data_IF_235779871780
#
_entry.id   IF_235779871780
#
_cell.length_a   1.000
_cell.length_b   1.000
_cell.length_c   1.000
_cell.angle_alpha   90.00
_cell.angle_beta   90.00
_cell.angle_gamma   90.00
#
_symmetry.space_group_name_H-M   'P 1'
#
loop_
_entity.id
_entity.type
_entity.pdbx_description
1 polymer ?
#
# COMPACT_ATOMS: atom_id res chain seq x y z
N UNK A 1 -19.73 10.56 -48.05
CA UNK A 1 -18.76 10.59 -47.13
C UNK A 1 -18.14 11.87 -46.99
N UNK A 2 -18.39 12.05 -45.71
CA UNK A 2 -17.68 13.03 -44.75
C UNK A 2 -17.52 12.33 -43.21
N UNK A 3 -16.65 12.06 -42.92
CA UNK A 3 -15.80 11.93 -41.37
C UNK A 3 -16.44 12.96 -40.59
N UNK A 4 -17.32 13.29 -39.81
CA UNK A 4 -17.10 14.24 -38.58
C UNK A 4 -15.97 13.50 -37.79
N UNK A 5 -15.27 14.43 -37.68
CA UNK A 5 -14.05 14.31 -36.69
C UNK A 5 -14.39 15.12 -35.33
N UNK A 6 -15.07 14.47 -34.33
CA UNK A 6 -14.90 14.68 -33.13
C UNK A 6 -14.03 15.48 -32.86
N UNK A 7 -14.20 16.95 -32.31
CA UNK A 7 -12.94 17.81 -32.23
C UNK A 7 -12.87 17.56 -30.14
N UNK A 8 -12.01 16.82 -30.62
CA UNK A 8 -11.62 16.47 -29.00
C UNK A 8 -11.28 18.15 -28.16
N UNK A 9 -12.55 18.38 -27.16
CA UNK A 9 -11.68 19.36 -26.28
C UNK A 9 -9.87 19.15 -25.50
N UNK A 10 -9.78 20.24 -25.07
CA UNK A 10 -8.30 20.14 -24.72
C UNK A 10 -8.22 21.46 -23.98
N UNK A 11 -7.88 21.29 -23.08
CA UNK A 11 -7.81 22.04 -21.53
C UNK A 11 -6.53 22.94 -21.78
N UNK A 12 -6.83 24.14 -21.61
CA UNK A 12 -5.66 25.45 -21.78
C UNK A 12 -5.80 26.22 -20.41
N UNK A 13 -4.49 26.21 -19.84
CA UNK A 13 -4.12 27.40 -18.80
C UNK A 13 -4.55 28.95 -19.24
N UNK A 14 -5.58 29.55 -18.79
CA UNK A 14 -5.46 31.36 -19.69
C UNK A 14 -5.33 32.19 -18.12
N UNK A 15 -4.58 33.41 -18.74
CA UNK A 15 -4.05 34.33 -17.50
C UNK A 15 -5.16 35.56 -18.44
N UNK A 16 -5.46 36.44 -17.95
CA UNK A 16 -6.23 37.67 -18.10
C UNK A 16 -6.65 39.06 -17.41
N UNK A 17 -7.34 39.68 -17.62
CA UNK A 17 -7.37 41.31 -17.04
C UNK A 17 -9.05 41.36 -16.60
N UNK A 18 -9.59 41.58 -15.79
CA UNK A 18 -10.89 41.63 -15.73
C UNK A 18 -11.55 43.19 -15.96
N UNK A 19 -12.24 43.48 -16.00
CA UNK A 19 -13.00 44.90 -16.23
C UNK A 19 -12.38 46.06 -15.22
N UNK A 20 -12.05 45.64 -14.30
CA UNK A 20 -11.50 46.25 -12.90
C UNK A 20 -10.18 46.34 -12.66
N UNK A 21 -9.46 45.80 -13.50
CA UNK A 21 -7.75 45.41 -13.81
C UNK A 21 -7.19 44.28 -12.99
N UNK A 22 -7.81 43.60 -12.35
CA UNK A 22 -7.68 42.46 -11.57
C UNK A 22 -6.99 41.45 -12.24
N UNK A 23 -6.10 40.92 -12.16
CA UNK A 23 -5.57 39.71 -12.80
C UNK A 23 -5.78 38.50 -12.57
N UNK A 24 -7.06 38.23 -13.36
CA UNK A 24 -7.56 36.86 -13.42
C UNK A 24 -7.28 35.78 -13.71
N UNK A 25 -6.82 34.40 -13.46
CA UNK A 25 -6.17 32.92 -13.93
C UNK A 25 -7.61 32.13 -13.76
N UNK A 26 -6.86 30.94 -15.45
CA UNK A 26 -8.15 30.05 -14.88
C UNK A 26 -7.72 29.10 -15.53
N UNK A 27 -8.77 27.83 -15.67
CA UNK A 27 -8.33 26.76 -16.86
C UNK A 27 -9.86 26.74 -17.67
N UNK A 28 -9.55 26.56 -18.48
CA UNK A 28 -11.64 26.25 -19.54
C UNK A 28 -10.63 25.08 -20.70
N UNK A 29 -11.92 23.98 -20.91
CA UNK A 29 -11.98 23.18 -22.17
C UNK A 29 -12.36 24.22 -23.32
N UNK A 30 -11.70 23.87 -24.28
CA UNK A 30 -12.19 24.25 -25.32
C UNK A 30 -11.25 23.34 -26.47
N UNK A 31 -12.27 23.36 -27.28
CA UNK A 31 -11.69 23.39 -29.14
C UNK A 31 -10.54 23.65 -29.72
N UNK A 32 -10.00 24.66 -29.05
CA UNK A 32 -8.81 25.29 -29.52
C UNK A 32 -8.44 26.86 -28.68
N UNK A 33 -7.49 27.43 -28.87
CA UNK A 33 -7.22 28.89 -28.12
C UNK A 33 -7.88 29.75 -28.56
N UNK A 34 -8.54 29.90 -29.77
CA UNK A 34 -9.63 30.93 -30.77
C UNK A 34 -10.45 31.03 -29.74
N UNK A 35 -11.14 29.90 -29.40
CA UNK A 35 -12.31 29.48 -28.94
C UNK A 35 -12.62 29.73 -26.97
N UNK A 36 -11.42 30.21 -26.52
CA UNK A 36 -11.04 30.18 -25.38
C UNK A 36 -11.01 31.85 -25.03
N UNK A 37 -10.38 32.46 -25.92
CA UNK A 37 -10.34 33.87 -25.90
C UNK A 37 -11.07 34.98 -26.63
N UNK A 38 -12.09 34.08 -27.38
CA UNK A 38 -13.73 34.35 -27.51
C UNK A 38 -14.48 34.78 -26.54
N UNK A 39 -14.25 33.02 -25.79
CA UNK A 39 -15.23 33.04 -24.20
C UNK A 39 -14.95 34.13 -23.34
N UNK A 40 -13.64 33.96 -23.20
CA UNK A 40 -12.83 35.24 -22.17
C UNK A 40 -13.60 36.69 -22.58
N UNK A 41 -13.31 36.87 -23.79
CA UNK A 41 -13.75 38.31 -23.71
C UNK A 41 -15.42 38.51 -23.40
N UNK A 42 -16.22 37.90 -24.16
CA UNK A 42 -17.43 38.00 -23.73
C UNK A 42 -17.78 37.76 -22.19
N UNK A 43 -16.90 37.22 -21.18
CA UNK A 43 -17.24 37.13 -20.01
C UNK A 43 -16.47 38.39 -19.20
N UNK A 44 -15.55 39.69 -20.20
CA UNK A 44 -15.49 40.86 -19.52
C UNK A 44 -13.66 40.77 -19.56
N UNK A 45 -13.54 39.99 -19.44
CA UNK A 45 -11.70 39.57 -18.99
C UNK A 45 -10.78 39.56 -20.43
N UNK A 46 -9.90 40.37 -20.54
CA UNK A 46 -8.86 40.73 -21.54
C UNK A 46 -7.74 39.95 -21.57
N UNK A 47 -8.04 38.53 -22.43
CA UNK A 47 -6.85 37.48 -22.89
C UNK A 47 -5.25 38.12 -22.93
N UNK A 48 -4.59 37.60 -22.13
CA UNK A 48 -3.10 37.78 -21.74
C UNK A 48 -2.34 37.13 -22.35
N UNK A 49 -2.71 35.53 -21.89
CA UNK A 49 -2.02 34.38 -22.44
C UNK A 49 -2.95 33.43 -22.30
N UNK A 50 -3.39 32.62 -23.43
CA UNK A 50 -3.87 31.35 -23.41
C UNK A 50 -2.99 30.36 -24.04
N UNK A 51 -2.37 29.27 -23.04
CA UNK A 51 -2.07 28.43 -23.45
C UNK A 51 -2.55 27.25 -23.01
N UNK A 52 -1.62 25.88 -23.84
CA UNK A 52 -2.36 24.34 -23.77
C UNK A 52 -1.71 23.89 -22.70
N UNK A 53 -2.62 23.45 -22.11
CA UNK A 53 -1.72 23.20 -20.46
C UNK A 53 -0.93 21.55 -21.00
N UNK A 54 0.35 22.21 -20.94
CA UNK A 54 1.37 20.72 -21.02
C UNK A 54 0.86 19.50 -20.26
N UNK A 55 0.63 18.38 -21.16
CA UNK A 55 0.42 17.18 -20.49
C UNK A 55 1.40 17.12 -19.80
N UNK A 56 1.18 16.75 -18.57
CA UNK A 56 1.96 16.11 -17.09
C UNK A 56 2.73 15.13 -17.93
N UNK A 57 4.45 15.29 -18.12
CA UNK A 57 5.23 14.10 -18.33
C UNK A 57 5.20 12.84 -17.45
N UNK A 58 4.92 13.00 -16.46
CA UNK A 58 4.39 12.20 -15.21
C UNK A 58 3.35 12.26 -14.62
N UNK A 59 2.37 11.52 -15.06
CA UNK A 59 1.18 11.54 -14.49
C UNK A 59 1.47 10.96 -12.74
N UNK A 60 0.56 11.66 -12.18
CA UNK A 60 0.75 11.55 -10.57
C UNK A 60 -0.17 10.15 -10.56
N UNK A 61 0.54 9.16 -9.86
CA UNK A 61 -0.12 8.26 -9.44
C UNK A 61 -0.84 7.55 -8.02
N UNK A 62 -1.95 7.27 -8.78
CA UNK A 62 -3.14 7.14 -8.19
C UNK A 62 -3.06 6.30 -6.85
N UNK A 63 -2.82 6.94 -5.65
CA UNK A 63 -2.30 5.73 -4.27
C UNK A 63 -3.73 4.97 -4.16
N UNK A 64 -4.13 4.33 -3.39
CA UNK A 64 -4.96 3.39 -2.57
C UNK A 64 -5.83 4.46 -1.44
N UNK A 65 -4.55 5.25 -0.75
CA UNK A 65 -5.41 6.49 0.37
C UNK A 65 -6.15 7.53 -0.32
N UNK A 66 -6.03 7.61 -2.03
CA UNK A 66 -6.54 8.19 -2.52
C UNK A 66 -7.58 8.04 -2.77
N UNK A 67 -8.23 7.05 -2.90
CA UNK A 67 -9.47 6.49 -3.35
C UNK A 67 -10.04 5.82 -2.28
N UNK A 68 -9.62 5.40 -1.08
CA UNK A 68 -10.24 5.74 0.23
C UNK A 68 -11.05 6.89 0.69
N UNK A 69 -10.10 7.71 0.55
CA UNK A 69 -10.60 9.19 0.99
C UNK A 69 -12.03 9.35 0.02
N UNK A 70 -11.91 9.17 -1.48
CA UNK A 70 -12.63 9.55 -2.25
C UNK A 70 -13.84 8.79 -2.10
N UNK A 71 -13.93 7.21 -1.82
CA UNK A 71 -15.32 6.51 -1.55
C UNK A 71 -15.56 7.18 0.07
N UNK A 72 -14.96 7.28 1.01
CA UNK A 72 -15.30 7.67 2.25
C UNK A 72 -16.83 8.94 1.81
N UNK A 73 -16.05 10.17 1.01
CA UNK A 73 -16.83 10.95 0.92
C UNK A 73 -18.07 11.25 -0.54
N UNK A 74 -17.95 10.18 -1.06
CA UNK A 74 -19.00 9.47 -1.92
C UNK A 74 -20.18 9.03 -1.00
N UNK A 75 -19.66 8.29 0.20
CA UNK A 75 -20.55 7.54 1.25
C UNK A 75 -21.80 8.55 1.97
N UNK A 76 -20.49 9.75 2.48
CA UNK A 76 -21.25 10.34 3.12
C UNK A 76 -22.23 11.43 2.35
N UNK A 77 -21.87 11.56 1.16
CA UNK A 77 -22.74 12.57 0.15
C UNK A 77 -24.01 11.73 -0.02
N UNK A 78 -23.84 10.19 -0.49
CA UNK A 78 -25.03 9.12 -0.62
C UNK A 78 -25.93 9.10 0.87
N UNK A 79 -25.02 9.16 1.62
CA UNK A 79 -26.27 9.53 2.88
C UNK A 79 -26.93 10.33 3.48
N UNK A 80 -26.19 11.53 2.62
CA UNK A 80 -27.26 12.73 2.65
C UNK A 80 -28.48 13.24 1.52
N UNK A 81 -28.27 11.50 1.02
CA UNK A 81 -29.31 11.36 -0.34
C UNK A 81 -29.05 12.33 -1.50
N UNK A 82 -27.79 12.71 -1.93
CA UNK A 82 -27.09 13.10 -2.92
C UNK A 82 -27.06 11.96 -4.18
N UNK A 83 -28.01 12.39 -5.31
CA UNK A 83 -27.75 11.27 -6.59
C UNK A 83 -26.00 10.92 -6.26
N UNK A 84 -26.34 9.55 -7.21
CA UNK A 84 -24.73 9.36 -7.29
C UNK A 84 -24.23 10.31 -8.65
N UNK A 85 -24.62 10.74 -9.75
CA UNK A 85 -23.92 11.26 -10.55
C UNK A 85 -23.46 12.36 -9.96
N UNK A 86 -24.26 13.47 -9.22
CA UNK A 86 -23.91 14.37 -8.48
C UNK A 86 -22.61 14.78 -7.28
N UNK A 87 -22.95 13.22 -6.66
CA UNK A 87 -21.55 12.55 -5.58
C UNK A 87 -20.16 12.71 -6.22
N UNK A 88 -20.32 11.64 -7.51
CA UNK A 88 -19.00 11.66 -8.66
C UNK A 88 -18.61 13.00 -8.85
N UNK A 89 -19.69 13.60 -9.73
CA UNK A 89 -19.45 14.81 -9.99
C UNK A 89 -18.50 16.16 -8.83
N UNK A 90 -18.96 15.73 -7.87
CA UNK A 90 -18.33 16.62 -6.60
C UNK A 90 -16.87 16.29 -6.60
N UNK A 91 -16.84 14.98 -6.53
CA UNK A 91 -14.88 14.31 -6.40
C UNK A 91 -14.34 14.84 -7.35
N UNK A 92 -15.23 14.48 -8.88
CA UNK A 92 -14.04 15.12 -9.67
C UNK A 92 -13.73 16.92 -9.66
N UNK A 93 -14.90 17.15 -9.40
CA UNK A 93 -14.31 18.64 -9.54
C UNK A 93 -13.67 19.31 -8.21
N UNK A 94 -14.39 18.39 -6.92
CA UNK A 94 -13.20 18.86 -5.99
C UNK A 94 -11.57 18.33 -5.79
N UNK A 95 -11.34 17.63 -6.47
CA UNK A 95 -9.74 16.89 -6.58
C UNK A 95 -9.17 17.11 -7.00
N UNK A 96 -7.28 17.98 -6.52
CA UNK A 96 -6.64 18.35 -7.29
C UNK A 96 -5.35 17.04 -8.02
N UNK A 97 -6.10 15.86 -7.93
CA UNK A 97 -5.43 14.82 -8.32
C UNK A 97 -6.05 14.70 -9.89
N UNK A 98 -5.29 14.77 -10.96
CA UNK A 98 -5.68 14.92 -12.71
C UNK A 98 -6.47 13.63 -12.87
N UNK A 99 -5.91 12.23 -12.08
CA UNK A 99 -6.28 11.00 -13.06
C UNK A 99 -7.34 10.97 -11.82
N UNK A 100 -7.74 11.42 -10.37
CA UNK A 100 -8.97 11.24 -9.90
C UNK A 100 -10.34 11.53 -10.92
N UNK A 101 -9.30 12.65 -11.13
CA UNK A 101 -10.63 13.57 -11.76
C UNK A 101 -11.54 12.89 -12.83
N UNK A 102 -10.54 12.66 -13.88
CA UNK A 102 -10.42 11.32 -14.86
C UNK A 102 -11.03 10.31 -15.10
N UNK A 103 -11.05 9.73 -13.56
CA UNK A 103 -11.74 8.10 -13.07
C UNK A 103 -13.25 8.62 -12.66
N UNK A 104 -13.27 9.84 -11.75
CA UNK A 104 -14.28 9.58 -11.41
C UNK A 104 -15.41 10.16 -12.30
N UNK A 105 -14.61 11.44 -13.06
CA UNK A 105 -15.53 11.70 -14.37
C UNK A 105 -16.19 11.02 -15.57
N UNK A 106 -15.09 10.02 -15.61
CA UNK A 106 -15.64 9.06 -16.84
C UNK A 106 -16.82 7.80 -16.06
N UNK A 107 -16.36 7.96 -14.85
CA UNK A 107 -17.97 6.84 -13.85
C UNK A 107 -19.04 7.85 -13.72
N UNK A 108 -18.98 8.86 -13.54
CA UNK A 108 -20.19 9.73 -14.08
C UNK A 108 -20.65 9.70 -14.83
N UNK A 109 -19.84 9.67 -15.99
CA UNK A 109 -20.59 10.06 -17.22
C UNK A 109 -21.50 8.49 -17.37
N UNK A 110 -20.72 7.73 -17.29
CA UNK A 110 -21.38 6.15 -17.71
C UNK A 110 -22.35 6.46 -16.85
N UNK A 111 -22.51 6.48 -15.41
CA UNK A 111 -23.76 6.36 -14.73
C UNK A 111 -25.24 7.35 -15.13
N UNK A 112 -24.62 8.72 -15.62
CA UNK A 112 -25.48 9.80 -16.43
C UNK A 112 -26.12 8.70 -17.63
N UNK A 113 -25.22 7.49 -18.03
CA UNK A 113 -25.49 7.32 -19.40
C UNK A 113 -26.67 6.28 -19.42
N UNK A 114 -27.02 5.74 -17.64
CA UNK A 114 -28.08 4.64 -17.45
C UNK A 114 -27.06 3.09 -17.38
N UNK A 115 -25.75 3.01 -17.24
CA UNK A 115 -24.93 1.90 -16.71
C UNK A 115 -24.96 2.13 -15.25
N UNK A 116 -24.91 0.95 -14.57
CA UNK A 116 -25.40 0.97 -13.11
C UNK A 116 -23.80 1.22 -12.72
N UNK A 117 -23.48 1.67 -11.66
CA UNK A 117 -22.59 1.93 -11.17
C UNK A 117 -21.44 1.03 -10.42
N UNK A 118 -21.94 -0.10 -10.35
CA UNK A 118 -20.72 -1.33 -10.39
C UNK A 118 -19.99 -2.02 -11.60
N UNK A 119 -21.03 -1.46 -12.78
CA UNK A 119 -20.65 -2.02 -13.65
C UNK A 119 -19.63 -0.94 -14.31
N UNK A 120 -19.31 0.39 -13.71
CA UNK A 120 -18.78 1.39 -14.58
C UNK A 120 -17.57 1.80 -13.87
N UNK A 121 -17.70 0.86 -11.98
CA UNK A 121 -16.00 0.70 -11.58
C UNK A 121 -15.65 -0.19 -11.93
N UNK A 122 -16.14 -1.45 -12.44
CA UNK A 122 -15.42 -2.92 -12.99
C UNK A 122 -14.44 -2.02 -14.16
N UNK A 123 -14.88 -1.14 -14.81
CA UNK A 123 -13.61 -0.98 -15.68
C UNK A 123 -12.92 -0.18 -15.09
N UNK A 124 -12.28 -0.28 -13.97
CA UNK A 124 -11.19 0.46 -13.43
C UNK A 124 -10.39 -0.76 -12.13
N UNK A 125 -10.35 -1.80 -12.35
CA UNK A 125 -10.39 -2.98 -11.51
C UNK A 125 -8.86 -2.50 -10.67
N UNK A 126 -8.04 -1.66 -11.60
CA UNK A 126 -6.72 -1.28 -10.44
C UNK A 126 -7.04 -0.41 -9.01
N UNK A 127 -7.88 0.22 -8.94
CA UNK A 127 -8.64 0.88 -8.14
C UNK A 127 -9.77 0.91 -7.59
N UNK A 128 -10.39 -0.06 -7.65
CA UNK A 128 -11.80 -0.88 -7.54
C UNK A 128 -11.44 -2.19 -7.65
N UNK A 129 -11.68 -3.12 -6.37
CA UNK A 129 -11.22 -4.27 -6.59
C UNK A 129 -12.80 -4.73 -6.30
N UNK A 130 -12.43 -6.14 -6.41
CA UNK A 130 -14.04 -7.08 -7.04
C UNK A 130 -15.00 -7.30 -5.84
N UNK A 131 -14.65 -7.50 -4.48
CA UNK A 131 -15.25 -6.89 -3.08
C UNK A 131 -15.72 -5.51 -3.48
N UNK A 132 -15.53 -4.19 -3.77
CA UNK A 132 -15.73 -3.02 -3.65
C UNK A 132 -16.94 -2.80 -4.49
N UNK A 133 -16.53 -3.54 -5.99
CA UNK A 133 -17.76 -3.72 -6.87
C UNK A 133 -18.93 -4.93 -6.61
N UNK A 134 -18.64 -5.96 -6.17
CA UNK A 134 -19.89 -6.73 -5.22
C UNK A 134 -20.77 -6.34 -4.64
N UNK A 135 -20.13 -5.49 -3.71
CA UNK A 135 -21.17 -4.10 -2.33
C UNK A 135 -21.80 -3.20 -3.13
N UNK A 136 -21.07 -2.56 -3.93
CA UNK A 136 -22.10 -1.96 -5.06
C UNK A 136 -23.24 -2.42 -5.40
N UNK A 137 -22.50 -3.62 -6.65
CA UNK A 137 -23.55 -4.23 -7.03
C UNK A 137 -24.41 -4.69 -6.08
N UNK A 138 -24.77 -5.01 -4.99
CA UNK A 138 -25.54 -5.32 -3.88
C UNK A 138 -26.78 -4.12 -3.70
N UNK A 139 -26.09 -3.13 -3.07
CA UNK A 139 -26.51 -1.84 -2.69
C UNK A 139 -27.39 -1.02 -3.91
N UNK A 140 -26.74 -1.29 -4.99
CA UNK A 140 -27.75 -0.74 -6.22
C UNK A 140 -29.05 -1.80 -6.22
N UNK A 141 -29.00 -2.92 -5.94
CA UNK A 141 -29.99 -3.73 -6.47
C UNK A 141 -30.97 -4.37 -5.13
N UNK A 142 -30.60 -3.80 -3.78
CA UNK A 142 -31.01 -3.95 -2.64
C UNK A 142 -31.81 -2.66 -2.19
N UNK A 143 -31.26 -1.07 -2.89
CA UNK A 143 -32.07 -0.08 -2.80
C UNK A 143 -30.73 0.54 -1.91
N UNK A 144 -30.42 0.17 -1.02
CA UNK A 144 -29.30 0.53 0.46
C UNK A 144 -27.94 0.96 -0.23
N UNK A 145 -27.83 1.27 -1.26
CA UNK A 145 -26.16 2.10 -1.95
C UNK A 145 -25.81 2.93 -0.81
N UNK A 146 -26.16 3.61 -0.08
CA UNK A 146 -25.64 4.49 1.23
C UNK A 146 -25.12 3.83 2.13
N UNK A 147 -25.70 2.66 2.60
CA UNK A 147 -25.24 2.21 3.52
C UNK A 147 -24.06 0.74 3.48
N UNK A 148 -23.85 0.55 2.49
CA UNK A 148 -23.21 -0.65 1.63
C UNK A 148 -21.54 0.42 1.28
N UNK A 149 -22.05 1.56 0.26
CA UNK A 149 -20.95 2.56 0.10
C UNK A 149 -20.09 2.46 1.39
N UNK A 150 -20.91 3.17 2.72
CA UNK A 150 -20.25 3.66 3.69
C UNK A 150 -19.53 2.10 4.62
N UNK A 151 -20.23 0.81 4.54
CA UNK A 151 -19.43 -0.01 5.09
C UNK A 151 -18.02 -0.30 3.92
N UNK A 152 -17.98 -0.02 2.69
CA UNK A 152 -17.25 -0.07 1.58
C UNK A 152 -15.69 0.61 2.32
N UNK A 153 -16.47 1.98 2.60
CA UNK A 153 -15.38 3.15 3.07
C UNK A 153 -14.95 2.85 4.06
N UNK A 154 -15.54 2.32 5.33
CA UNK A 154 -14.94 1.79 6.40
C UNK A 154 -13.93 0.38 6.02
N UNK A 155 -14.02 -0.38 5.32
CA UNK A 155 -12.87 -0.92 5.12
C UNK A 155 -11.90 -0.60 4.40
N UNK A 156 -12.07 0.11 3.74
CA UNK A 156 -11.15 1.05 2.84
C UNK A 156 -10.09 1.69 3.86
N UNK A 157 -10.78 2.11 4.61
CA UNK A 157 -9.92 3.76 5.70
C UNK A 157 -9.23 2.02 6.60
N UNK A 158 -9.55 1.06 7.10
CA UNK A 158 -9.17 0.43 8.43
C UNK A 158 -8.04 -0.31 7.42
N UNK A 159 -7.91 -0.31 6.11
CA UNK A 159 -7.09 -0.97 5.27
C UNK A 159 -5.85 0.24 5.31
N UNK A 160 -6.08 1.05 5.02
CA UNK A 160 -5.07 2.30 4.82
C UNK A 160 -4.74 2.37 6.00
N UNK A 161 -5.30 2.31 7.60
CA UNK A 161 -4.94 2.59 8.93
C UNK A 161 -3.71 1.80 8.99
N UNK A 162 -4.20 0.33 8.61
CA UNK A 162 -3.41 -0.75 9.25
C UNK A 162 -1.91 -0.81 8.30
N UNK A 163 -1.70 -0.61 7.03
CA UNK A 163 -0.83 0.09 6.53
C UNK A 163 -0.37 1.12 6.98
N UNK A 164 -0.40 2.11 7.21
CA UNK A 164 0.19 3.00 7.56
C UNK A 164 0.96 3.03 9.06
N UNK A 165 0.14 2.78 9.84
CA UNK A 165 0.99 1.65 11.57
C UNK A 165 1.88 1.27 11.18
N UNK A 166 1.73 -0.20 10.26
CA UNK A 166 3.16 -1.06 9.69
C UNK A 166 4.30 0.04 8.74
N UNK A 167 3.84 0.54 8.00
CA UNK A 167 5.31 1.71 7.27
C UNK A 167 5.60 2.22 8.38
N UNK A 168 4.78 2.84 9.30
CA UNK A 168 5.27 3.55 10.30
C UNK A 168 6.07 3.32 11.38
N UNK A 169 5.47 1.95 11.80
CA UNK A 169 6.48 1.15 12.42
C UNK A 169 8.14 0.77 12.37
N UNK A 170 7.99 0.21 10.53
CA UNK A 170 9.41 0.17 10.10
C UNK A 170 9.78 1.65 9.76
N UNK A 171 9.92 2.64 9.98
CA UNK A 171 10.53 4.12 9.33
C UNK A 171 11.46 4.21 10.49
N UNK A 172 11.39 3.72 11.79
CA UNK A 172 12.37 3.84 13.01
C UNK A 172 13.45 2.88 12.51
N UNK A 173 13.47 1.60 12.82
CA UNK A 173 14.18 0.92 12.29
C UNK A 173 15.16 1.31 11.11
N UNK A 174 14.50 1.73 9.79
CA UNK A 174 15.39 1.78 8.68
C UNK A 174 16.24 2.74 8.70
N UNK A 175 15.87 4.16 9.72
CA UNK A 175 16.65 5.25 10.08
C UNK A 175 18.36 5.10 10.74
N UNK A 176 17.73 4.12 11.50
CA UNK A 176 18.80 4.21 12.50
C UNK A 176 20.13 2.71 11.71
N UNK A 177 19.49 2.12 11.48
CA UNK A 177 19.88 0.76 10.64
C UNK A 177 20.49 1.77 9.74
N UNK A 178 19.64 3.01 8.81
CA UNK A 178 20.79 3.92 7.47
C UNK A 178 22.01 4.66 8.23
N UNK A 179 21.72 5.37 9.41
CA UNK A 179 22.58 6.51 10.57
C UNK A 179 23.96 4.83 10.77
N UNK A 180 23.60 3.99 11.03
CA UNK A 180 24.73 2.71 11.56
C UNK A 180 25.62 2.87 10.58
N UNK A 181 24.75 2.07 9.45
CA UNK A 181 25.38 2.21 8.05
C UNK A 181 26.19 3.21 7.96
N UNK A 182 25.89 4.13 7.48
CA UNK A 182 26.79 5.41 7.34
C UNK A 182 28.23 5.66 8.11
N UNK A 183 27.44 5.30 9.42
CA UNK A 183 28.78 5.24 10.58
C UNK A 183 29.69 4.42 10.09
N UNK A 184 29.55 3.44 9.97
CA UNK A 184 30.09 2.23 9.97
C UNK A 184 31.34 2.07 8.59
N UNK A 185 30.40 2.93 7.14
CA UNK A 185 30.89 2.94 6.15
C UNK A 185 32.25 4.04 6.44
N UNK A 186 32.09 5.09 6.59
CA UNK A 186 32.70 5.75 7.42
C UNK A 186 33.78 6.04 7.88
N UNK A 187 33.99 4.60 9.36
CA UNK A 187 35.01 4.34 9.84
C UNK A 187 35.98 3.30 8.89
N UNK A 188 34.93 2.58 8.29
CA UNK A 188 35.66 1.61 7.19
C UNK A 188 36.59 2.41 6.18
N UNK A 189 35.85 3.25 5.67
CA UNK A 189 36.47 3.70 4.31
C UNK A 189 37.56 5.09 5.11
N UNK A 190 37.66 5.82 5.85
CA UNK A 190 38.15 6.90 6.11
C UNK A 190 39.50 6.60 7.63
N UNK A 191 38.69 5.98 8.43
CA UNK A 191 39.35 6.07 9.33
C UNK A 191 40.40 4.89 9.74
N UNK A 192 40.06 3.50 9.57
CA UNK A 192 40.76 2.39 9.75
C UNK A 192 42.27 2.58 8.61
N UNK A 193 42.49 3.03 7.50
CA UNK A 193 43.68 2.87 6.66
C UNK A 193 44.43 4.09 7.24
N UNK A 194 43.69 4.92 8.16
CA UNK A 194 45.20 6.13 8.79
C UNK A 194 45.76 5.25 9.60
N UNK A 195 44.90 4.17 10.43
CA UNK A 195 45.29 3.52 11.76
C UNK A 195 46.11 2.92 11.07
N UNK A 196 46.03 1.85 10.02
CA UNK A 196 47.01 1.08 8.81
C UNK A 196 48.16 1.56 8.52
N UNK A 197 48.20 2.66 8.47
CA UNK A 197 49.40 3.91 7.65
C UNK A 197 49.85 3.84 8.98
N UNK A 198 49.62 4.32 10.09
CA UNK A 198 50.44 4.48 11.11
C UNK A 198 51.03 3.51 11.75
N UNK A 199 50.46 2.05 12.01
CA UNK A 199 50.65 1.07 12.23
C UNK A 199 51.41 0.03 11.31
N UNK A 200 51.99 0.25 9.78
CA UNK A 200 52.70 -0.31 9.34
C UNK A 200 54.09 0.39 9.11
N UNK A 201 54.18 1.83 9.61
CA UNK A 201 55.48 2.72 10.81
C UNK A 201 56.03 2.33 11.32
N UNK A 202 55.53 0.97 12.04
CA UNK A 202 56.34 1.03 13.55
C UNK A 202 56.34 -0.54 13.41
N UNK A 203 56.63 -1.02 12.13
CA UNK A 203 57.05 -2.58 12.24
C UNK A 203 56.41 -3.49 12.82
N UNK A 204 55.73 -3.50 14.31
CA UNK A 204 55.21 -4.51 14.71
C UNK A 204 53.71 -5.33 14.07
N UNK A 205 53.66 -6.70 13.93
CA UNK A 205 52.86 -7.06 13.73
C UNK A 205 51.32 -6.70 14.17
N UNK A 206 50.17 -6.48 13.42
CA UNK A 206 48.79 -6.24 13.53
C UNK A 206 48.11 -7.12 14.59
N UNK A 207 47.43 -6.92 15.99
CA UNK A 207 46.49 -8.22 16.09
C UNK A 207 45.88 -8.26 15.28
N UNK A 208 45.55 -9.66 15.59
CA UNK A 208 44.39 -10.74 14.86
C UNK A 208 43.48 -9.77 14.63
N UNK A 209 42.61 -9.66 15.40
CA UNK A 209 41.05 -8.51 15.21
C UNK A 209 41.68 -7.29 14.34
N UNK A 210 42.57 -6.86 14.86
CA UNK A 210 42.73 -5.69 13.77
C UNK A 210 42.68 -5.83 12.50
N UNK A 211 43.51 -6.81 12.05
CA UNK A 211 44.22 -7.39 10.90
C UNK A 211 42.68 -8.09 10.21
N UNK A 212 41.76 -9.02 10.79
CA UNK A 212 40.42 -9.13 9.88
C UNK A 212 39.60 -7.87 9.77
N UNK A 213 39.60 -6.79 10.58
CA UNK A 213 39.00 -5.61 9.91
C UNK A 213 39.26 -4.81 9.20
N UNK A 214 40.60 -4.78 8.79
CA UNK A 214 41.59 -4.11 8.12
C UNK A 214 41.08 -5.05 6.30
N UNK A 215 41.36 -5.87 6.75
CA UNK A 215 40.95 -7.31 5.36
C UNK A 215 39.96 -7.29 5.00
N UNK A 216 38.38 -6.54 6.06
CA UNK A 216 37.13 -6.82 5.83
C UNK A 216 36.35 -5.19 4.70
N UNK A 217 37.42 -4.06 5.42
CA UNK A 217 37.64 -2.86 4.97
C UNK A 217 38.42 -2.77 3.78
N UNK A 218 39.14 -3.32 3.35
CA UNK A 218 39.89 -3.13 2.14
C UNK A 218 39.15 -4.04 1.02
N UNK A 219 38.73 -5.25 1.31
CA UNK A 219 37.67 -5.92 0.62
C UNK A 219 36.57 -5.24 0.36
N UNK A 220 35.85 -4.85 1.46
CA UNK A 220 34.68 -3.39 1.15
C UNK A 220 35.09 -2.22 0.34
N UNK A 221 36.24 -1.69 0.44
CA UNK A 221 36.57 -0.64 -0.29
C UNK A 221 35.92 -1.32 -2.34
N UNK A 222 37.27 -1.85 -2.49
CA UNK A 222 36.93 -2.12 -3.27
C UNK A 222 35.94 -2.90 -3.96
N UNK A 223 35.28 -3.65 -2.99
CA UNK A 223 34.07 -4.13 -3.84
C UNK A 223 32.64 -3.74 -3.73
N UNK A 224 32.66 -2.52 -3.22
CA UNK A 224 31.50 -1.69 -2.34
C UNK A 224 30.49 -1.80 -3.34
N UNK A 225 30.87 -1.25 -4.59
CA UNK A 225 30.14 -0.83 -6.05
C UNK A 225 29.46 -2.30 -6.15
N UNK A 226 30.37 -3.67 -6.31
CA UNK A 226 29.55 -4.55 -6.90
C UNK A 226 28.28 -5.49 -5.90
N UNK A 227 29.11 -5.38 -4.57
CA UNK A 227 28.14 -5.75 -3.23
C UNK A 227 26.74 -4.84 -3.61
N UNK A 228 27.04 -3.92 -3.61
CA UNK A 228 25.48 -2.97 -3.83
C UNK A 228 24.84 -2.96 -4.91
N UNK A 229 25.72 -3.27 -6.47
CA UNK A 229 24.78 -3.78 -7.96
C UNK A 229 24.53 -5.31 -7.50
N UNK A 230 24.74 -6.48 -6.48
CA UNK A 230 24.53 -7.46 -6.37
C UNK A 230 23.13 -7.53 -5.52
N UNK A 231 23.30 -6.99 -4.57
CA UNK A 231 21.94 -6.42 -3.91
C UNK A 231 20.86 -5.67 -4.69
N UNK A 232 20.89 -4.70 -5.39
CA UNK A 232 20.12 -3.98 -5.75
C UNK A 232 19.81 -5.05 -7.11
N UNK A 233 20.57 -5.73 -7.84
CA UNK A 233 20.01 -6.59 -8.30
C UNK A 233 19.45 -7.88 -8.31
N UNK A 234 19.53 -8.33 -6.61
CA UNK A 234 18.65 -9.84 -6.38
C UNK A 234 17.46 -8.70 -6.25
N UNK A 235 17.21 -7.76 -5.63
CA UNK A 235 15.90 -6.78 -5.11
C UNK A 235 15.10 -6.85 -6.14
N UNK A 236 15.78 -6.35 -7.29
CA UNK A 236 15.31 -6.06 -8.83
C UNK A 236 14.83 -7.49 -9.35
N UNK A 237 15.56 -8.27 -9.25
CA UNK A 237 15.09 -10.08 -10.20
C UNK A 237 14.19 -10.78 -9.28
N UNK A 238 14.46 -10.54 -7.99
CA UNK A 238 13.57 -10.91 -6.63
C UNK A 238 12.08 -10.30 -7.15
N UNK A 239 11.68 -8.81 -7.34
CA UNK A 239 11.06 -7.88 -7.49
C UNK A 239 10.16 -8.59 -9.09
N UNK A 240 11.12 -8.78 -9.86
CA UNK A 240 11.18 -8.71 -11.14
C UNK A 240 10.28 -10.19 -11.78
N UNK A 241 10.75 -11.25 -11.01
CA UNK A 241 10.27 -12.74 -10.80
C UNK A 241 8.87 -12.51 -10.12
N UNK A 242 8.42 -11.95 -8.74
CA UNK A 242 7.42 -11.75 -7.81
C UNK A 242 6.37 -11.29 -8.89
N UNK A 243 6.72 -10.34 -9.61
CA UNK A 243 5.28 -9.93 -10.41
C UNK A 243 5.54 -10.68 -11.86
N UNK A 244 5.75 -11.85 -12.17
CA UNK A 244 5.99 -12.57 -13.86
C UNK A 244 5.71 -13.85 -13.57
N UNK A 245 5.83 -14.42 -11.88
CA UNK A 245 5.73 -15.88 -11.86
C UNK A 245 4.90 -16.15 -10.47
N UNK A 246 3.71 -17.13 -11.16
CA UNK A 246 2.63 -17.17 -9.93
C UNK A 246 3.19 -18.25 -9.29
N UNK A 247 4.13 -19.37 -9.62
CA UNK A 247 5.16 -20.23 -8.37
C UNK A 247 6.02 -19.40 -7.66
N UNK A 248 6.82 -18.64 -8.08
CA UNK A 248 7.49 -17.99 -7.32
C UNK A 248 6.38 -16.55 -6.00
N UNK A 249 5.39 -16.42 -6.31
CA UNK A 249 4.42 -15.72 -5.78
C UNK A 249 3.96 -16.51 -4.49
N UNK A 250 3.76 -17.81 -5.01
CA UNK A 250 3.03 -18.64 -4.20
C UNK A 250 4.76 -19.20 -2.77
N UNK A 251 5.45 -19.51 -3.57
CA UNK A 251 6.31 -19.47 -2.46
C UNK A 251 7.13 -18.74 -1.53
N UNK A 252 6.84 -17.02 -2.08
CA UNK A 252 7.09 -16.27 -1.40
C UNK A 252 6.13 -15.83 -0.02
N UNK A 253 5.10 -16.39 -0.25
CA UNK A 253 3.45 -16.00 0.34
C UNK A 253 3.72 -17.38 1.81
N UNK A 254 4.04 -18.39 0.92
CA UNK A 254 4.14 -19.51 1.80
C UNK A 254 5.71 -19.48 3.49
N UNK A 255 6.89 -18.66 2.30
CA UNK A 255 7.96 -18.73 3.46
C UNK A 255 7.36 -17.19 4.44
N UNK A 256 7.13 -16.12 3.94
CA UNK A 256 6.41 -15.30 4.73
C UNK A 256 5.46 -15.73 5.74
N UNK A 257 4.90 -16.20 5.60
CA UNK A 257 3.98 -17.05 6.77
C UNK A 257 4.79 -18.05 7.76
N UNK A 258 6.08 -18.38 7.28
CA UNK A 258 6.97 -18.84 8.95
C UNK A 258 8.19 -18.15 8.82
N UNK A 259 8.03 -16.74 8.57
CA UNK A 259 8.92 -16.33 9.48
C UNK A 259 9.04 -15.54 10.64
N UNK A 260 9.61 -15.56 11.59
CA UNK A 260 9.46 -15.28 13.21
C UNK A 260 9.36 -13.64 13.01
N UNK A 261 8.05 -13.59 13.96
CA UNK A 261 7.65 -12.38 13.90
C UNK A 261 6.85 -11.79 12.58
N UNK A 262 7.48 -11.72 11.48
CA UNK A 262 6.36 -11.46 10.45
C UNK A 262 5.48 -12.61 9.75
N UNK A 263 5.44 -13.52 10.03
CA UNK A 263 4.67 -14.68 9.95
C UNK A 263 3.24 -14.47 10.56
N UNK A 264 3.57 -14.52 12.02
CA UNK A 264 2.32 -14.29 12.60
C UNK A 264 1.43 -12.78 12.79
N UNK A 265 2.05 -11.47 12.18
CA UNK A 265 1.14 -10.57 11.88
C UNK A 265 0.67 -10.90 10.59
N UNK A 266 1.15 -11.53 9.54
CA UNK A 266 0.72 -11.96 8.06
C UNK A 266 -0.63 -12.83 8.90
N UNK A 267 -0.63 -13.72 9.32
CA UNK A 267 -1.79 -14.46 10.09
C UNK A 267 -2.85 -13.91 9.96
N UNK A 268 -2.60 -13.27 11.59
CA UNK A 268 -3.59 -12.43 11.93
C UNK A 268 -4.22 -11.69 11.20
N UNK A 269 -2.95 -11.12 10.07
CA UNK A 269 -3.71 -9.82 9.41
C UNK A 269 -4.86 -10.54 8.28
N UNK A 270 -4.35 -12.02 7.70
CA UNK A 270 -5.17 -12.68 6.64
C UNK A 270 -6.36 -13.26 7.36
N UNK A 271 -6.61 -13.56 9.17
CA UNK A 271 -7.69 -13.82 9.68
C UNK A 271 -8.45 -12.83 9.67
N UNK A 272 -8.26 -11.36 10.26
CA UNK A 272 -8.84 -10.76 9.96
C UNK A 272 -9.32 -9.69 9.16
N UNK A 273 -8.82 -9.78 7.65
CA UNK A 273 -9.21 -9.40 6.38
C UNK A 273 -10.71 -10.47 6.26
N UNK A 274 -10.11 -11.63 6.25
CA UNK A 274 -11.17 -13.00 6.44
C UNK A 274 -12.25 -12.59 6.67
N UNK A 275 -12.40 -12.46 8.22
CA UNK A 275 -13.05 -12.43 9.15
C UNK A 275 -13.93 -10.60 8.85
N UNK A 276 -13.24 -10.09 8.51
CA UNK A 276 -13.83 -8.32 7.92
C UNK A 276 -14.75 -8.61 6.96
N UNK A 277 -14.05 -8.88 5.81
CA UNK A 277 -14.83 -9.30 4.37
C UNK A 277 -15.55 -10.28 4.66
N UNK A 278 -16.02 -11.36 4.82
CA UNK A 278 -17.17 -12.24 4.92
C UNK A 278 -18.25 -11.84 5.89
N UNK A 279 -18.07 -10.94 7.08
CA UNK A 279 -18.88 -10.25 7.76
C UNK A 279 -19.61 -9.08 6.88
N UNK A 280 -18.93 -8.18 6.23
CA UNK A 280 -19.45 -7.23 5.49
C UNK A 280 -20.25 -7.91 3.89
N UNK A 281 -19.68 -8.68 3.70
CA UNK A 281 -20.94 -9.42 2.74
C UNK A 281 -21.52 -9.94 3.03
N UNK A 282 -21.56 -10.92 3.58
CA UNK A 282 -22.85 -11.30 4.54
C UNK A 282 -23.82 -10.76 4.86
N UNK A 283 -23.88 -9.94 5.69
CA UNK A 283 -24.29 -8.31 6.71
C UNK A 283 -24.59 -7.46 5.11
N UNK A 284 -24.20 -7.33 4.18
CA UNK A 284 -25.07 -6.79 3.15
C UNK A 284 -26.32 -7.62 2.43
N UNK A 285 -26.38 -9.01 3.10
CA UNK A 285 -27.00 -9.90 1.88
C UNK A 285 -26.44 -10.79 0.55
N UNK A 286 -25.13 -10.63 0.71
CA UNK A 286 -24.67 -11.15 -0.12
C UNK A 286 -24.25 -12.93 0.33
N UNK A 287 -24.53 -13.67 -0.89
CA UNK A 287 -24.74 -14.98 -0.82
C UNK A 287 -23.61 -15.45 -0.03
N UNK A 288 -23.35 -16.13 0.46
CA UNK A 288 -21.80 -17.00 1.29
C UNK A 288 -20.99 -17.57 0.10
N UNK A 289 -21.76 -18.52 -0.95
CA UNK A 289 -20.58 -18.93 -2.18
C UNK A 289 -20.01 -17.88 -2.42
N UNK A 290 -20.49 -16.59 -3.14
CA UNK A 290 -20.30 -15.46 -3.67
C UNK A 290 -19.05 -14.57 -2.70
N UNK A 291 -19.97 -14.39 -1.23
CA UNK A 291 -18.78 -13.62 -0.56
C UNK A 291 -17.31 -14.54 -0.59
N UNK A 292 -17.41 -15.98 -0.12
CA UNK A 292 -16.05 -16.43 0.09
C UNK A 292 -15.21 -15.99 -1.27
N UNK A 293 -15.26 -15.97 -2.40
CA UNK A 293 -14.82 -15.36 -3.52
C UNK A 293 -14.38 -14.20 -3.33
N UNK A 294 -15.34 -13.23 -3.34
CA UNK A 294 -14.66 -12.07 -2.69
C UNK A 294 -13.78 -11.84 -1.36
N UNK A 295 -13.93 -12.79 -0.67
CA UNK A 295 -12.88 -12.82 0.48
C UNK A 295 -11.13 -13.38 -0.19
N UNK A 296 -11.46 -14.20 -0.71
CA UNK A 296 -10.42 -14.84 -1.33
C UNK A 296 -9.13 -13.61 -1.95
N UNK A 297 -9.44 -12.81 -2.57
CA UNK A 297 -9.12 -11.70 -3.04
C UNK A 297 -8.61 -10.78 -2.25
N UNK A 298 -9.62 -10.94 -1.12
CA UNK A 298 -9.40 -9.89 0.32
C UNK A 298 -8.03 -9.84 1.33
N UNK A 299 -7.96 -11.19 1.35
CA UNK A 299 -7.00 -12.32 2.76
C UNK A 299 -5.69 -11.44 2.41
N UNK A 300 -5.30 -11.31 1.16
CA UNK A 300 -3.99 -10.61 0.80
C UNK A 300 -2.49 -11.39 1.02
N UNK A 301 -3.00 -12.69 1.08
CA UNK A 301 -2.06 -13.73 1.01
C UNK A 301 -2.77 -14.92 0.20
N UNK A 302 -1.65 -15.72 -0.61
CA UNK A 302 -2.22 -16.79 -1.46
C UNK A 302 -2.94 -17.91 -0.95
N UNK A 303 -1.92 -18.43 -0.15
CA UNK A 303 -2.29 -19.70 1.06
C UNK A 303 -3.30 -19.55 1.41
N UNK A 304 -4.04 -18.26 2.03
CA UNK A 304 -5.36 -17.87 2.59
C UNK A 304 -6.10 -17.82 1.18
N UNK A 305 -6.04 -17.44 0.28
CA UNK A 305 -7.12 -16.89 -0.85
C UNK A 305 -7.11 -18.46 -1.74
N UNK A 306 -6.54 -19.40 -1.37
CA UNK A 306 -6.60 -20.69 -2.43
C UNK A 306 -7.50 -21.48 -0.91
N UNK A 307 -7.19 -21.20 0.56
CA UNK A 307 -8.17 -21.86 1.04
C UNK A 307 -9.49 -21.61 1.16
N UNK A 308 -9.28 -20.09 0.94
CA UNK A 308 -10.72 -19.29 0.71
C UNK A 308 -11.49 -20.11 -0.63
N UNK A 309 -10.79 -20.52 -1.51
CA UNK A 309 -11.55 -21.00 -2.81
C UNK A 309 -11.98 -22.22 -2.46
N UNK A 310 -11.14 -23.05 -1.43
CA UNK A 310 -11.28 -24.41 -0.69
C UNK A 310 -12.89 -24.99 -0.21
N UNK A 311 -12.47 -23.41 0.93
CA UNK A 311 -13.73 -23.51 1.55
C UNK A 311 -15.10 -23.52 0.91
N UNK A 312 -15.16 -22.32 -0.17
CA UNK A 312 -16.03 -22.13 -1.18
C UNK A 312 -16.50 -23.54 -1.78
N UNK A 313 -15.73 -24.41 -2.29
CA UNK A 313 -15.95 -25.49 -3.28
C UNK A 313 -16.86 -26.72 -2.29
N UNK A 314 -16.45 -26.65 -0.54
CA UNK A 314 -17.08 -27.27 0.36
C UNK A 314 -18.40 -27.12 1.33
N UNK A 315 -18.27 -25.89 0.78
CA UNK A 315 -19.75 -25.05 1.34
C UNK A 315 -21.01 -25.03 0.35
N UNK A 316 -20.30 -24.98 -0.74
CA UNK A 316 -20.98 -25.17 -2.47
C UNK A 316 -21.82 -26.47 -2.27
N UNK A 317 -21.21 -27.73 -2.01
CA UNK A 317 -21.39 -29.04 -1.43
C UNK A 317 -22.52 -29.30 -0.28
N UNK A 318 -22.76 -28.17 0.00
CA UNK A 318 -23.57 -28.24 1.44
C UNK A 318 -23.21 -28.23 2.46
N UNK A 319 -21.47 -28.42 2.33
CA UNK A 319 -21.09 -28.70 4.29
C UNK A 319 -21.36 -27.33 4.64
N UNK A 320 -21.13 -27.38 6.30
CA UNK A 320 -21.14 -26.28 7.16
C UNK A 320 -19.55 -25.31 7.27
N UNK A 321 -19.89 -24.30 7.23
CA UNK A 321 -18.91 -23.30 7.19
C UNK A 321 -18.06 -23.66 7.84
N UNK A 322 -18.03 -24.18 9.03
CA UNK A 322 -16.85 -23.99 10.20
C UNK A 322 -16.09 -25.26 10.13
N UNK A 323 -17.20 -26.13 9.38
CA UNK A 323 -16.46 -27.59 9.22
C UNK A 323 -15.49 -27.51 7.61
N UNK A 324 -15.84 -26.51 6.99
CA UNK A 324 -15.04 -26.41 5.62
C UNK A 324 -13.49 -25.78 6.48
N UNK A 325 -13.86 -24.73 6.58
CA UNK A 325 -12.63 -23.76 7.89
C UNK A 325 -11.40 -24.73 8.29
N UNK A 326 -12.14 -25.99 8.89
CA UNK A 326 -10.95 -26.36 10.04
C UNK A 326 -10.74 -27.50 9.39
N UNK A 327 -10.86 -27.86 7.95
CA UNK A 327 -10.13 -28.59 7.24
C UNK A 327 -9.22 -27.86 6.75
N UNK A 328 -8.92 -26.77 6.52
CA UNK A 328 -7.94 -26.04 6.01
C UNK A 328 -6.77 -26.02 6.95
N UNK A 329 -7.08 -25.88 8.38
CA UNK A 329 -5.98 -25.88 9.32
C UNK A 329 -5.32 -24.07 9.15
N UNK A 330 -5.43 -23.59 8.80
CA UNK A 330 -4.94 -22.34 8.84
C UNK A 330 -6.28 -21.01 10.06
N UNK A 331 -7.23 -22.02 10.15
CA UNK A 331 -7.78 -20.98 11.28
C UNK A 331 -7.69 -21.32 12.72
N UNK A 332 -7.32 -20.33 13.88
CA UNK A 332 -7.56 -20.53 14.90
C UNK A 332 -8.73 -20.84 15.77
N UNK A 333 -8.86 -21.84 17.09
CA UNK A 333 -10.10 -22.13 17.21
C UNK A 333 -10.93 -21.37 17.72
N UNK A 334 -10.88 -20.25 18.14
CA UNK A 334 -11.90 -18.76 18.46
C UNK A 334 -12.43 -18.64 16.78
N UNK A 335 -11.86 -18.44 15.97
CA UNK A 335 -12.99 -18.21 14.69
C UNK A 335 -13.41 -19.15 14.27
N UNK A 336 -13.30 -19.98 14.17
CA UNK A 336 -14.15 -21.85 14.05
C UNK A 336 -15.09 -21.75 14.84
N UNK A 337 -15.25 -21.62 16.64
CA UNK A 337 -15.89 -21.46 17.26
C UNK A 337 -17.18 -20.63 16.99
N UNK A 338 -16.14 -19.02 16.98
CA UNK A 338 -17.38 -17.81 16.31
C UNK A 338 -18.42 -17.79 15.35
N UNK A 339 -17.62 -18.89 14.29
CA UNK A 339 -18.43 -19.15 12.69
C UNK A 339 -19.37 -19.86 13.06
N UNK A 340 -19.11 -21.24 13.80
CA UNK A 340 -20.02 -22.10 14.23
C UNK A 340 -21.22 -21.78 15.18
N UNK A 341 -21.00 -20.65 16.00
CA UNK A 341 -21.74 -20.25 17.13
C UNK A 341 -22.72 -19.45 16.01
N UNK A 342 -22.17 -18.50 15.32
CA UNK A 342 -22.52 -17.77 14.38
C UNK A 342 -23.64 -18.11 13.05
N UNK A 343 -23.08 -20.02 12.92
CA UNK A 343 -23.67 -20.20 11.69
C UNK A 343 -25.62 -21.09 12.25
N UNK A 344 -25.03 -21.49 13.98
CA UNK A 344 -26.23 -22.28 14.53
C UNK A 344 -27.15 -21.35 14.77
N UNK A 345 -26.63 -20.26 15.37
CA UNK A 345 -27.80 -19.19 16.00
C UNK A 345 -28.47 -18.08 14.93
N UNK A 346 -27.93 -18.37 13.84
CA UNK A 346 -27.65 -17.34 12.49
C UNK A 346 -27.23 -15.88 12.79
N UNK A 347 -26.58 -15.99 13.49
CA UNK A 347 -25.80 -14.83 14.15
C UNK A 347 -24.24 -14.30 13.39
N UNK A 348 -24.54 -14.94 12.30
CA UNK A 348 -22.80 -14.88 11.70
C UNK A 348 -22.18 -14.44 11.27
N UNK A 349 -22.99 -12.72 10.86
CA UNK A 349 -22.11 -11.04 10.83
C UNK A 349 -21.95 -11.14 11.80
N UNK A 350 -22.40 -11.12 12.80
CA UNK A 350 -22.36 -10.27 14.72
C UNK A 350 -21.26 -11.32 14.93
N UNK A 351 -20.96 -13.00 14.73
CA UNK A 351 -19.38 -13.55 15.07
C UNK A 351 -18.88 -13.20 14.27
N UNK A 352 -18.88 -13.08 13.25
CA UNK A 352 -17.31 -12.84 12.21
C UNK A 352 -16.71 -11.46 12.78
N UNK A 353 -18.08 -10.46 13.01
CA UNK A 353 -17.02 -8.82 13.20
C UNK A 353 -16.59 -8.88 14.73
N UNK A 354 -16.98 -9.78 15.42
CA UNK A 354 -16.28 -9.71 16.73
C UNK A 354 -14.84 -10.82 16.51
N UNK A 355 -14.95 -11.61 15.71
CA UNK A 355 -13.79 -12.37 15.11
C UNK A 355 -12.49 -11.16 14.66
N UNK A 356 -12.79 -10.12 13.46
CA UNK A 356 -12.20 -9.05 13.11
C UNK A 356 -12.09 -8.15 14.08
N UNK A 357 -12.57 -7.79 14.63
CA UNK A 357 -11.95 -6.68 15.56
C UNK A 357 -11.04 -7.19 16.61
N UNK A 358 -11.17 -8.48 17.09
CA UNK A 358 -10.20 -8.93 17.92
C UNK A 358 -9.06 -9.31 17.51
N UNK A 359 -8.59 -9.67 15.65
CA UNK A 359 -7.76 -10.25 15.07
C UNK A 359 -7.25 -8.89 14.79
N UNK A 360 -7.77 -7.68 14.72
CA UNK A 360 -7.12 -6.20 13.91
C UNK A 360 -6.42 -5.64 15.29
N UNK A 361 -6.95 -6.06 16.59
CA UNK A 361 -6.22 -5.37 17.69
C UNK A 361 -4.79 -6.55 17.77
N UNK A 362 -5.09 -7.99 17.74
CA UNK A 362 -3.83 -8.52 18.04
C UNK A 362 -3.11 -8.80 16.46
N UNK A 363 -3.12 -7.37 15.49
CA UNK A 363 -2.44 -7.10 14.54
C UNK A 363 -1.77 -5.95 15.12
N UNK A 364 -2.59 -4.88 15.26
CA UNK A 364 -1.73 -3.95 16.10
C UNK A 364 -0.82 -4.12 16.93
N UNK A 365 -1.27 -5.01 18.02
CA UNK A 365 -0.41 -5.31 19.09
C UNK A 365 0.58 -6.12 18.76
N UNK A 366 0.38 -7.21 17.85
CA UNK A 366 2.12 -7.92 17.00
C UNK A 366 2.84 -7.17 16.08
N UNK A 367 2.31 -5.70 15.50
CA UNK A 367 3.55 -4.78 14.82
C UNK A 367 4.08 -3.81 16.14
N UNK A 368 3.45 -3.11 17.08
CA UNK A 368 3.91 -2.69 18.41
C UNK A 368 5.08 -3.47 19.24
N UNK A 369 4.78 -5.08 19.32
CA UNK A 369 5.92 -5.36 20.00
C UNK A 369 6.96 -5.97 18.96
N UNK A 370 6.50 -6.45 17.40
CA UNK A 370 7.85 -6.33 17.01
C UNK A 370 9.14 -4.95 16.80
N UNK A 371 8.19 -3.80 16.98
CA UNK A 371 8.76 -2.63 17.20
C UNK A 371 9.49 -2.54 18.33
N UNK A 372 8.89 -2.87 19.31
CA UNK A 372 9.88 -3.16 20.45
C UNK A 372 11.24 -3.87 20.40
N UNK A 373 10.72 -5.44 19.89
CA UNK A 373 11.63 -6.38 20.13
C UNK A 373 13.15 -5.65 19.42
N UNK A 374 12.70 -5.01 17.93
CA UNK A 374 13.55 -4.18 17.07
C UNK A 374 14.63 -3.81 17.79
N UNK A 375 14.25 -2.75 18.82
CA UNK A 375 15.47 -1.63 19.15
C UNK A 375 16.84 -2.45 20.39
N UNK A 376 16.27 -3.36 21.29
CA UNK A 376 16.65 -4.30 21.79
C UNK A 376 18.18 -4.74 20.75
N UNK A 377 17.85 -5.31 19.83
CA UNK A 377 18.15 -6.25 18.50
C UNK A 377 19.42 -5.40 17.85
N UNK A 378 18.58 -3.96 17.39
CA UNK A 378 19.12 -3.06 16.95
C UNK A 378 20.47 -2.70 17.77
N UNK A 379 20.06 -2.13 18.96
CA UNK A 379 21.78 -1.60 20.10
C UNK A 379 22.44 -2.93 20.52
N UNK A 380 22.28 -4.11 20.35
CA UNK A 380 23.24 -5.34 19.95
C UNK A 380 23.90 -5.29 19.00
N UNK A 381 22.90 -5.20 17.73
CA UNK A 381 23.85 -5.53 16.79
C UNK A 381 24.78 -3.94 16.25
N UNK A 382 24.08 -2.73 16.25
CA UNK A 382 25.33 -1.62 16.18
C UNK A 382 26.10 -1.49 17.42
N UNK A 383 25.75 -1.85 18.57
CA UNK A 383 26.96 -1.84 19.88
C UNK A 383 28.19 -2.56 19.77
N UNK A 384 27.27 -4.20 19.07
CA UNK A 384 28.54 -5.36 18.75
C UNK A 384 29.32 -4.73 17.65
N UNK A 385 28.90 -4.15 16.83
CA UNK A 385 29.53 -3.85 15.42
C UNK A 385 30.53 -2.72 15.28
N UNK A 386 29.82 -1.47 16.03
CA UNK A 386 30.41 -0.08 16.37
C UNK A 386 32.05 -0.50 17.76
N UNK A 387 31.54 -1.51 18.70
CA UNK A 387 32.21 -1.82 19.83
C UNK A 387 33.30 -2.76 19.31
N UNK A 388 33.15 -3.33 18.39
CA UNK A 388 33.95 -4.46 17.89
C UNK A 388 35.12 -3.37 17.25
N UNK A 389 34.74 -2.71 16.29
CA UNK A 389 35.75 -1.37 15.70
C UNK A 389 36.20 -0.61 16.44
N UNK A 390 35.83 -0.08 17.33
CA UNK A 390 36.83 0.16 18.50
C UNK A 390 37.76 -0.17 19.16
N UNK A 391 37.00 -1.73 19.63
CA UNK A 391 38.80 -2.37 20.59
C UNK A 391 39.38 -2.58 19.29
N UNK A 392 38.77 -2.82 17.70
CA UNK A 392 39.92 -3.54 16.80
C UNK A 392 40.90 -2.27 16.84
N UNK A 393 40.86 -0.65 16.92
CA UNK A 393 40.91 0.25 16.56
C UNK A 393 42.14 0.71 18.25
N UNK A 394 41.81 0.74 18.69
CA UNK A 394 42.48 0.64 20.29
C UNK A 394 43.39 -0.57 20.75
N UNK A 395 43.30 -1.41 20.50
CA UNK A 395 44.22 -3.02 20.60
C UNK A 395 45.65 -2.88 20.82
N UNK A 396 45.96 -2.36 18.96
CA UNK A 396 47.14 -2.04 18.51
C UNK A 396 48.03 -0.73 19.33
N UNK A 397 47.05 0.06 19.83
CA UNK A 397 47.52 1.30 20.92
C UNK A 397 48.07 0.21 22.05
N UNK A 398 47.74 0.19 22.82
CA UNK A 398 47.84 -0.74 23.69
C UNK A 398 48.74 -1.70 24.05
N UNK A 399 49.33 -2.62 22.80
CA UNK A 399 50.62 -3.44 22.57
C UNK A 399 51.29 -2.79 22.40
N UNK A 400 51.78 -1.32 21.95
CA UNK A 400 52.45 -0.74 21.19
C UNK A 400 52.95 0.47 23.09
N UNK A 401 52.15 0.58 23.78
CA UNK A 401 52.39 0.97 24.68
C UNK A 401 53.52 0.22 26.00
N UNK A 402 53.04 -1.58 25.49
CA UNK A 402 53.51 -2.08 26.13
C UNK A 402 55.00 -2.57 26.09
N UNK A 403 55.56 -2.35 24.39
CA UNK A 403 56.57 -2.38 23.50
C UNK A 403 57.75 -1.16 23.96
N UNK A 404 57.43 -0.41 24.34
CA UNK A 404 58.08 1.09 24.46
C UNK A 404 57.84 1.41 25.78
#
# INVERSE_FOLDING_TARGET
MARNAEKTQQLYTWSGTDRHGNKVTGEMEAQGPAYVRSTLRREGINPRSVRKKPKALFAKKVKPKDISIASRQVATMLGAGLPIAQSYKAIADGTDHPRIREIFGAIRLEVESGTALSEALQKHPRQFDALYTSLVAVGERSGNLDDLMDKVALYMENIEEIKAKVKGALWYPAAVLAVGFIVTVLLLVFVIPQFEDLFSSFGASLPALTAIVIELSQGFRELWLQVFAVIVGAIVTISMSYRRSEAMRHRVDQISLRMPVFGIILRKAAISRYARTLATMFGAGVPLVEGLESVAGATGNRVYSDACMSIREVVSGGQALSSAMSQTGLFPAMVLQMTSTGEESGELETMLNKAAEFYEREVREAVDNMSKLIEPIMISVLGGLVGTLVVAMYLPIFKMGAIM
#
